data_IF_529906426085
#
_entry.id   IF_529906426085
#
_cell.length_a   1.000
_cell.length_b   1.000
_cell.length_c   1.000
_cell.angle_alpha   90.00
_cell.angle_beta   90.00
_cell.angle_gamma   90.00
#
_symmetry.space_group_name_H-M   'P 1'
#
loop_
_entity.id
_entity.type
_entity.pdbx_description
1 polymer ?
#
# COMPACT_ATOMS: atom_id res chain seq x y z
N UNK A 1 -50.43 84.83 -36.62
CA UNK A 1 -51.86 83.97 -37.15
C UNK A 1 -51.31 81.82 -36.58
N UNK A 2 -51.34 81.69 -36.06
CA UNK A 2 -51.19 81.54 -34.37
C UNK A 2 -50.38 80.81 -33.89
N UNK A 3 -48.84 80.98 -32.75
CA UNK A 3 -49.20 79.83 -31.92
C UNK A 3 -49.98 79.07 -30.93
N UNK A 4 -49.64 77.61 -30.83
CA UNK A 4 -49.72 76.61 -29.52
C UNK A 4 -48.98 75.36 -29.86
N UNK A 5 -48.25 76.79 -28.35
CA UNK A 5 -47.22 75.55 -27.66
C UNK A 5 -48.32 74.79 -27.19
N UNK A 6 -48.02 73.36 -26.74
CA UNK A 6 -47.97 72.48 -26.13
C UNK A 6 -46.65 72.03 -25.33
N UNK A 7 -46.48 72.41 -24.07
CA UNK A 7 -46.12 72.24 -22.94
C UNK A 7 -46.27 70.72 -22.69
N UNK A 8 -45.45 69.69 -22.62
CA UNK A 8 -45.05 68.63 -22.58
C UNK A 8 -44.29 68.60 -20.64
N UNK A 9 -45.50 68.63 -19.67
CA UNK A 9 -44.82 68.20 -18.62
C UNK A 9 -43.68 67.22 -18.72
N UNK A 10 -42.82 66.53 -18.68
CA UNK A 10 -42.09 65.36 -18.46
C UNK A 10 -41.85 65.75 -16.92
N UNK A 11 -43.06 64.17 -16.87
CA UNK A 11 -43.26 63.64 -15.21
C UNK A 11 -41.78 62.92 -14.93
N UNK A 12 -40.56 63.29 -13.68
CA UNK A 12 -39.89 62.35 -13.63
C UNK A 12 -40.11 60.81 -13.45
N UNK A 13 -39.59 60.21 -14.51
CA UNK A 13 -39.83 59.06 -14.22
C UNK A 13 -39.14 58.13 -12.99
N UNK A 14 -39.87 57.97 -11.85
CA UNK A 14 -39.57 56.76 -10.91
C UNK A 14 -38.20 55.86 -11.09
N UNK A 15 -37.23 56.96 -9.97
CA UNK A 15 -35.86 55.97 -10.01
C UNK A 15 -36.10 54.83 -9.63
N UNK A 16 -35.66 53.41 -9.91
CA UNK A 16 -35.87 52.21 -9.98
C UNK A 16 -34.74 52.14 -8.54
N UNK A 17 -35.38 51.96 -7.31
CA UNK A 17 -34.45 51.97 -6.31
C UNK A 17 -33.50 50.46 -6.17
N UNK A 18 -33.56 49.93 -7.22
CA UNK A 18 -32.56 48.84 -7.42
C UNK A 18 -31.95 49.03 -8.78
N UNK A 19 -30.90 50.09 -8.47
CA UNK A 19 -29.80 49.53 -9.49
C UNK A 19 -28.78 48.52 -8.97
N UNK A 20 -28.87 47.60 -9.29
CA UNK A 20 -27.44 46.55 -8.84
C UNK A 20 -25.83 46.74 -8.91
N UNK A 21 -26.17 47.31 -7.40
CA UNK A 21 -24.96 47.82 -6.99
C UNK A 21 -23.05 46.22 -6.40
N UNK A 22 -22.97 46.39 -7.61
CA UNK A 22 -21.63 44.89 -7.63
C UNK A 22 -21.35 44.58 -6.35
N UNK A 23 -20.98 45.68 -5.79
CA UNK A 23 -20.46 45.07 -4.14
C UNK A 23 -21.29 44.69 -3.61
N UNK A 24 -22.00 45.49 -3.19
CA UNK A 24 -23.94 44.79 -2.87
C UNK A 24 -23.83 43.40 -3.06
N UNK A 25 -23.61 43.11 -4.31
CA UNK A 25 -23.76 41.77 -4.78
C UNK A 25 -22.93 41.03 -4.48
N UNK A 26 -21.50 41.15 -4.42
CA UNK A 26 -20.29 40.57 -3.91
C UNK A 26 -20.08 39.94 -2.67
N UNK A 27 -20.82 40.96 -1.47
CA UNK A 27 -20.99 40.68 -0.27
C UNK A 27 -22.11 39.13 0.00
N UNK A 28 -23.33 39.80 -0.76
CA UNK A 28 -24.58 39.00 -0.93
C UNK A 28 -23.82 37.96 -1.04
N UNK A 29 -23.12 37.41 -2.07
CA UNK A 29 -22.76 36.18 -2.63
C UNK A 29 -21.75 35.53 -1.38
N UNK A 30 -21.03 36.64 -0.88
CA UNK A 30 -19.78 35.78 0.32
C UNK A 30 -20.51 35.43 1.46
N UNK A 31 -21.38 36.38 1.75
CA UNK A 31 -22.27 35.73 2.92
C UNK A 31 -23.00 34.83 2.92
N UNK A 32 -23.90 34.24 1.64
CA UNK A 32 -24.79 33.23 1.18
C UNK A 32 -23.48 32.22 0.95
N UNK A 33 -22.25 32.03 0.44
CA UNK A 33 -21.25 31.27 0.53
C UNK A 33 -21.14 31.05 2.10
N UNK A 34 -20.85 31.90 3.05
CA UNK A 34 -20.43 31.40 4.18
C UNK A 34 -21.47 31.22 4.90
N UNK A 35 -23.08 31.13 4.97
CA UNK A 35 -23.74 30.80 5.44
C UNK A 35 -23.85 29.65 5.15
N UNK A 36 -23.95 28.94 3.53
CA UNK A 36 -23.92 27.73 2.98
C UNK A 36 -22.92 26.66 3.51
N UNK A 37 -21.70 27.35 3.89
CA UNK A 37 -20.28 26.75 4.47
C UNK A 37 -20.72 26.39 5.73
N UNK A 38 -21.53 27.17 6.39
CA UNK A 38 -21.70 26.73 7.73
C UNK A 38 -22.86 25.83 7.92
N UNK A 39 -23.90 25.69 7.14
CA UNK A 39 -24.86 24.86 7.26
C UNK A 39 -24.41 23.59 6.90
N UNK A 40 -23.31 23.47 5.81
CA UNK A 40 -22.60 22.54 5.48
C UNK A 40 -21.80 21.13 6.48
N UNK A 41 -21.44 22.35 7.66
CA UNK A 41 -20.25 22.11 8.50
C UNK A 41 -21.40 21.44 9.41
N UNK A 42 -22.28 22.03 10.26
CA UNK A 42 -23.26 21.94 11.08
C UNK A 42 -23.98 20.42 10.33
N UNK A 43 -24.11 20.16 9.14
CA UNK A 43 -24.60 18.94 8.86
C UNK A 43 -23.68 17.59 8.92
N UNK A 44 -22.80 18.49 9.05
CA UNK A 44 -21.50 17.37 8.50
C UNK A 44 -21.29 16.96 9.94
N UNK A 45 -20.91 18.08 10.55
CA UNK A 45 -20.72 17.59 12.53
C UNK A 45 -21.93 16.67 12.93
N UNK A 46 -23.21 17.00 12.92
CA UNK A 46 -24.20 16.72 13.71
C UNK A 46 -24.83 15.29 13.11
N UNK A 47 -24.24 14.96 11.59
CA UNK A 47 -24.91 13.67 11.13
C UNK A 47 -23.47 12.97 10.25
N UNK A 48 -22.53 13.21 11.60
CA UNK A 48 -20.96 12.65 10.90
C UNK A 48 -21.25 11.25 10.76
N UNK A 49 -21.60 10.30 11.52
CA UNK A 49 -21.47 9.23 11.39
C UNK A 49 -22.87 8.71 10.33
N UNK A 50 -23.62 9.13 9.75
CA UNK A 50 -24.59 9.25 8.67
C UNK A 50 -23.72 9.57 7.34
N UNK A 51 -22.89 10.51 7.61
CA UNK A 51 -21.64 10.72 6.53
C UNK A 51 -20.80 9.89 6.29
N UNK A 52 -20.34 9.49 7.17
CA UNK A 52 -19.08 8.30 7.43
C UNK A 52 -19.97 6.60 6.74
N UNK A 53 -21.25 6.39 7.33
CA UNK A 53 -21.82 5.40 6.30
C UNK A 53 -22.48 5.54 4.68
N UNK A 54 -22.18 6.69 4.24
CA UNK A 54 -22.78 7.32 3.14
C UNK A 54 -21.46 6.99 2.28
N UNK A 55 -20.28 7.45 3.10
CA UNK A 55 -19.24 7.48 2.29
C UNK A 55 -18.67 6.46 2.36
N UNK A 56 -18.65 5.41 3.13
CA UNK A 56 -18.60 3.70 2.93
C UNK A 56 -19.23 3.07 2.15
N UNK A 57 -20.57 3.21 1.91
CA UNK A 57 -21.43 3.13 0.81
C UNK A 57 -20.91 2.95 -0.53
N UNK A 58 -20.44 4.70 -0.94
CA UNK A 58 -19.95 5.08 -2.25
C UNK A 58 -18.43 4.06 -2.65
N UNK A 59 -17.80 3.99 -1.16
CA UNK A 59 -16.61 3.12 -1.53
C UNK A 59 -17.14 2.10 -1.95
N UNK A 60 -17.75 1.05 -1.45
CA UNK A 60 -17.91 -0.41 -1.73
C UNK A 60 -18.57 -0.70 -2.96
N UNK A 61 -19.39 0.77 -3.28
CA UNK A 61 -20.01 0.68 -4.85
C UNK A 61 -18.37 0.59 -5.28
N UNK A 62 -17.91 1.50 -5.51
CA UNK A 62 -16.43 2.04 -6.13
C UNK A 62 -15.49 1.46 -6.13
N UNK A 63 -15.90 0.16 -5.18
CA UNK A 63 -14.67 -0.88 -5.06
C UNK A 63 -14.03 -1.44 -6.35
N UNK A 64 -14.97 -1.98 -7.39
CA UNK A 64 -14.49 -2.45 -8.55
C UNK A 64 -13.33 -1.71 -9.06
N UNK A 65 -13.61 -0.24 -9.37
CA UNK A 65 -13.18 0.62 -10.21
C UNK A 65 -12.01 1.10 -9.69
N UNK A 66 -11.98 1.41 -8.32
CA UNK A 66 -10.85 1.68 -7.69
C UNK A 66 -9.71 0.00 -7.83
N UNK A 67 -10.36 -0.79 -6.83
CA UNK A 67 -9.39 -1.99 -7.31
C UNK A 67 -8.81 -2.22 -8.85
N UNK A 68 -9.70 -2.04 -10.03
CA UNK A 68 -9.37 -2.16 -11.21
C UNK A 68 -8.47 -1.03 -11.80
N UNK A 69 -8.36 0.24 -10.94
CA UNK A 69 -7.36 1.40 -11.01
C UNK A 69 -5.90 1.19 -10.89
N UNK A 70 -6.24 -0.15 -9.76
CA UNK A 70 -5.13 -0.12 -8.80
C UNK A 70 -4.25 -1.66 -9.74
N UNK A 71 -4.56 -2.16 -10.32
CA UNK A 71 -4.15 -3.47 -11.49
C UNK A 71 -4.27 -3.11 -12.25
N UNK A 72 -4.71 -2.02 -13.33
CA UNK A 72 -4.19 -1.40 -14.40
C UNK A 72 -2.73 -0.91 -13.95
N UNK A 73 -2.65 0.11 -12.91
CA UNK A 73 -1.78 0.95 -12.74
C UNK A 73 -0.27 -0.18 -12.54
N UNK A 74 -0.72 -1.21 -11.38
CA UNK A 74 0.78 -2.44 -11.52
C UNK A 74 0.80 -2.86 -12.99
N UNK A 75 0.00 -3.13 -13.39
CA UNK A 75 -0.18 -3.54 -14.81
C UNK A 75 0.48 -3.08 -15.85
N UNK A 76 0.55 -1.97 -15.78
CA UNK A 76 0.47 -0.76 -17.41
C UNK A 76 2.19 -0.76 -17.55
N UNK A 77 2.93 -0.71 -16.55
CA UNK A 77 4.53 -0.65 -16.94
C UNK A 77 4.93 -2.02 -17.81
N UNK A 78 4.16 -2.95 -16.89
CA UNK A 78 4.54 -4.40 -18.21
C UNK A 78 3.66 -4.78 -19.55
N UNK A 79 2.77 -4.46 -19.56
CA UNK A 79 1.83 -4.08 -20.77
C UNK A 79 2.97 -3.29 -22.10
N UNK A 80 3.17 -1.82 -21.12
CA UNK A 80 3.89 -0.70 -22.19
C UNK A 80 5.00 -1.99 -22.67
N UNK A 81 6.17 -2.48 -21.94
CA UNK A 81 6.91 -3.32 -21.91
C UNK A 81 6.63 -4.04 -22.98
N UNK A 82 5.74 -4.85 -22.81
CA UNK A 82 5.41 -5.98 -23.96
C UNK A 82 4.91 -5.31 -25.80
N UNK A 83 4.30 -4.38 -25.25
CA UNK A 83 4.00 -3.46 -26.53
C UNK A 83 5.01 -3.21 -27.07
N UNK A 84 5.93 -2.08 -26.12
CA UNK A 84 7.00 -1.21 -27.55
C UNK A 84 8.00 -1.99 -27.57
N UNK A 85 8.48 -2.98 -27.01
CA UNK A 85 9.53 -3.95 -26.71
C UNK A 85 9.47 -5.51 -27.85
N UNK A 86 8.54 -5.95 -27.17
CA UNK A 86 7.99 -7.15 -28.00
C UNK A 86 7.78 -6.81 -29.67
N UNK A 87 5.89 -6.51 -29.14
CA UNK A 87 5.06 -6.96 -30.58
C UNK A 87 5.46 -5.36 -31.01
N UNK A 88 5.75 -4.56 -30.89
CA UNK A 88 6.50 -3.43 -31.79
C UNK A 88 7.90 -3.37 -32.41
N UNK A 89 8.66 -3.97 -31.92
CA UNK A 89 9.84 -3.66 -32.23
C UNK A 89 10.43 -4.80 -32.42
N UNK A 90 10.07 -6.01 -31.72
CA UNK A 90 10.61 -7.46 -32.56
C UNK A 90 9.87 -7.61 -33.35
N UNK A 91 8.46 -7.99 -33.22
CA UNK A 91 7.57 -8.30 -34.21
C UNK A 91 6.83 -7.81 -35.28
N UNK A 92 7.38 -6.13 -35.06
CA UNK A 92 7.05 -5.28 -35.88
C UNK A 92 5.24 -5.54 -36.10
N UNK A 93 4.46 -5.61 -35.18
CA UNK A 93 3.22 -5.55 -35.45
C UNK A 93 2.89 -4.58 -35.32
N UNK A 94 1.14 -4.28 -36.17
CA UNK A 94 0.34 -2.85 -36.07
C UNK A 94 0.28 -2.72 -34.57
N UNK A 95 0.00 -1.12 -34.54
CA UNK A 95 -0.26 0.01 -33.46
C UNK A 95 -1.59 -1.06 -32.77
N UNK A 96 -2.99 -1.10 -33.39
CA UNK A 96 -3.93 -1.78 -32.75
C UNK A 96 -4.06 -3.37 -31.92
N UNK A 97 -3.33 -4.46 -33.23
CA UNK A 97 -3.05 -5.75 -32.33
C UNK A 97 -1.91 -5.74 -31.42
N UNK A 98 -0.68 -5.19 -31.16
CA UNK A 98 -0.05 -4.92 -31.14
C UNK A 98 -0.45 -4.70 -29.53
N UNK A 99 -0.96 -3.70 -29.23
CA UNK A 99 -1.45 -3.81 -28.14
C UNK A 99 -2.66 -4.24 -27.27
N UNK A 100 -3.49 -4.73 -28.21
CA UNK A 100 -4.57 -5.91 -27.62
C UNK A 100 -3.97 -6.80 -27.17
N UNK A 101 -2.67 -7.36 -27.89
CA UNK A 101 -1.60 -8.81 -27.49
C UNK A 101 -0.78 -8.08 -26.04
N UNK A 102 -0.86 -7.21 -25.98
CA UNK A 102 0.66 -6.89 -24.46
C UNK A 102 -0.52 -7.03 -23.79
N UNK A 103 -1.76 -6.28 -23.89
CA UNK A 103 -2.63 -6.57 -22.67
C UNK A 103 -3.12 -8.18 -22.50
N UNK A 104 -3.70 -8.68 -23.09
CA UNK A 104 -3.85 -10.10 -23.12
C UNK A 104 -2.82 -11.18 -22.59
N UNK A 105 -1.81 -11.17 -23.16
CA UNK A 105 -0.47 -11.54 -22.15
C UNK A 105 0.07 -11.29 -21.16
N UNK A 106 0.10 -9.53 -21.04
CA UNK A 106 0.26 -9.28 -19.64
C UNK A 106 -1.29 -10.11 -18.67
N UNK A 107 -2.00 -9.79 -18.85
CA UNK A 107 -2.83 -10.50 -17.90
C UNK A 107 -3.10 -11.70 -17.67
N UNK A 108 -2.96 -12.79 -18.77
CA UNK A 108 -2.59 -14.15 -18.67
C UNK A 108 -1.30 -14.72 -18.02
N UNK A 109 -0.14 -13.36 -18.52
CA UNK A 109 0.86 -14.38 -17.32
C UNK A 109 0.54 -13.81 -16.06
N UNK A 110 0.10 -12.47 -15.70
CA UNK A 110 -0.17 -12.04 -14.44
C UNK A 110 -1.15 -13.24 -13.32
N UNK A 111 -2.26 -13.67 -14.09
CA UNK A 111 -3.46 -14.48 -13.44
C UNK A 111 -2.42 -16.24 -13.23
N UNK A 112 -1.81 -16.36 -14.26
CA UNK A 112 -0.84 -17.09 -14.50
C UNK A 112 0.26 -17.38 -13.07
N UNK A 113 0.77 -16.48 -13.25
CA UNK A 113 1.96 -16.28 -11.77
C UNK A 113 1.20 -16.45 -10.59
N UNK A 114 0.11 -15.87 -9.91
CA UNK A 114 -1.64 -15.97 -9.58
C UNK A 114 -1.42 -17.29 -8.76
N UNK A 115 -1.92 -17.64 -9.54
CA UNK A 115 -2.71 -19.42 -9.79
C UNK A 115 -1.37 -20.50 -9.42
N UNK A 116 -0.45 -20.01 -10.07
CA UNK A 116 0.84 -21.03 -9.29
C UNK A 116 1.44 -20.65 -8.03
N UNK A 117 1.56 -19.44 -7.80
CA UNK A 117 1.64 -18.93 -6.45
C UNK A 117 0.33 -20.13 -5.07
N UNK A 118 -0.67 -19.32 -5.87
CA UNK A 118 -1.94 -19.82 -5.07
C UNK A 118 -1.75 -21.39 -4.88
N UNK A 119 -1.54 -22.00 -5.70
CA UNK A 119 -1.60 -23.52 -6.08
C UNK A 119 -0.54 -24.44 -5.31
N UNK A 120 0.43 -24.09 -5.50
CA UNK A 120 1.49 -24.06 -4.80
C UNK A 120 2.02 -23.52 -3.68
N UNK A 121 2.31 -22.41 -3.30
CA UNK A 121 2.39 -21.81 -2.05
C UNK A 121 1.20 -22.27 -0.63
N UNK A 122 0.53 -21.92 -1.15
CA UNK A 122 -0.80 -21.95 -0.20
C UNK A 122 -0.94 -23.41 0.59
N UNK A 123 -1.18 -24.56 -0.41
CA UNK A 123 -0.88 -25.68 0.91
C UNK A 123 0.11 -25.87 1.68
N UNK A 124 1.63 -25.45 0.75
CA UNK A 124 2.94 -25.95 1.93
C UNK A 124 2.57 -25.28 3.13
N UNK A 125 2.02 -24.20 3.09
CA UNK A 125 2.25 -22.91 4.32
C UNK A 125 1.05 -23.71 5.41
N UNK A 126 -0.12 -24.02 4.54
CA UNK A 126 -0.88 -24.95 5.53
C UNK A 126 -0.16 -26.31 6.20
N UNK A 127 0.13 -26.83 5.15
CA UNK A 127 1.03 -28.16 5.46
C UNK A 127 1.96 -27.88 7.11
N UNK A 128 2.89 -26.99 6.33
CA UNK A 128 3.91 -26.72 7.39
C UNK A 128 3.50 -25.76 8.71
N UNK A 129 2.09 -25.29 8.94
CA UNK A 129 1.70 -24.92 9.66
C UNK A 129 0.64 -25.63 10.60
N UNK A 130 0.32 -26.44 9.90
CA UNK A 130 -0.38 -27.79 10.23
C UNK A 130 0.91 -28.45 11.56
N UNK A 131 1.78 -29.12 10.89
CA UNK A 131 2.85 -29.56 11.57
C UNK A 131 3.51 -28.64 12.87
N UNK A 132 3.20 -27.28 12.42
CA UNK A 132 4.48 -26.50 13.74
C UNK A 132 2.83 -26.72 14.79
N UNK A 133 1.64 -26.74 14.31
CA UNK A 133 0.68 -26.98 15.56
C UNK A 133 0.72 -28.10 16.49
N UNK A 134 1.05 -29.94 15.54
CA UNK A 134 1.59 -30.45 16.09
C UNK A 134 3.10 -30.52 17.35
N UNK A 135 3.65 -30.02 16.82
CA UNK A 135 4.81 -29.75 17.03
C UNK A 135 5.29 -29.05 18.57
N UNK A 136 4.56 -27.86 18.61
CA UNK A 136 4.25 -27.05 19.92
C UNK A 136 4.47 -27.66 21.32
N UNK A 137 3.28 -28.88 21.47
CA UNK A 137 3.10 -29.80 22.61
C UNK A 137 4.74 -30.46 23.18
N UNK A 138 5.23 -31.09 21.90
CA UNK A 138 6.55 -31.86 21.95
C UNK A 138 8.04 -30.61 22.68
N UNK A 139 7.54 -29.36 22.01
CA UNK A 139 8.78 -28.31 22.32
C UNK A 139 8.41 -28.11 23.53
N UNK A 140 7.19 -27.70 24.07
CA UNK A 140 6.73 -27.64 25.30
C UNK A 140 7.68 -28.60 26.55
N UNK A 141 7.42 -29.80 26.33
CA UNK A 141 7.90 -30.89 27.40
C UNK A 141 9.01 -30.92 26.97
N UNK A 142 10.04 -30.82 25.79
CA UNK A 142 11.18 -30.85 25.63
C UNK A 142 12.35 -29.87 26.46
N UNK A 143 11.43 -28.20 26.30
CA UNK A 143 11.98 -27.67 26.86
C UNK A 143 11.77 -27.58 28.41
N UNK A 144 10.83 -27.69 29.12
CA UNK A 144 10.94 -28.54 30.19
C UNK A 144 11.78 -29.10 30.71
N UNK A 145 12.05 -30.38 29.75
CA UNK A 145 12.85 -31.39 30.82
C UNK A 145 14.33 -30.75 30.74
N UNK A 146 14.50 -30.01 29.76
CA UNK A 146 15.89 -29.05 29.16
C UNK A 146 16.39 -28.03 30.51
N UNK A 147 14.99 -27.75 31.06
CA UNK A 147 15.11 -26.91 32.03
C UNK A 147 15.61 -27.71 33.46
N UNK A 148 14.98 -28.90 33.21
CA UNK A 148 14.76 -30.15 34.93
C UNK A 148 16.44 -30.30 34.89
N UNK A 149 17.04 -30.95 33.75
CA UNK A 149 18.18 -31.16 33.73
C UNK A 149 19.29 -30.28 34.00
N UNK A 150 19.16 -29.23 32.94
CA UNK A 150 19.90 -28.14 33.31
C UNK A 150 19.78 -27.07 35.08
N UNK A 151 18.67 -27.31 36.07
CA UNK A 151 19.16 -26.92 37.12
C UNK A 151 19.48 -28.07 38.17
N UNK A 152 19.57 -29.44 37.65
CA UNK A 152 20.35 -30.46 38.35
C UNK A 152 22.12 -30.45 37.55
N UNK A 153 22.73 -29.78 36.49
CA UNK A 153 23.76 -29.80 36.57
C UNK A 153 24.51 -28.30 36.59
N UNK A 154 23.80 -27.61 37.36
CA UNK A 154 24.51 -26.02 37.18
C UNK A 154 24.54 -25.92 38.63
N UNK A 155 24.31 -26.40 39.74
CA UNK A 155 24.33 -25.67 40.91
C UNK A 155 25.40 -24.86 41.58
N UNK A 156 26.42 -24.34 41.01
CA UNK A 156 27.71 -23.67 40.82
C UNK A 156 27.89 -22.66 40.50
N UNK A 157 26.95 -21.82 39.64
CA UNK A 157 26.63 -20.44 39.72
C UNK A 157 26.47 -19.47 40.16
N UNK A 158 26.62 -19.41 41.19
CA UNK A 158 26.47 -18.45 42.23
C UNK A 158 25.66 -17.21 42.05
N UNK A 159 26.06 -16.54 40.78
CA UNK A 159 25.18 -15.36 40.36
C UNK A 159 24.44 -15.22 40.06
N UNK A 160 23.61 -16.39 39.97
CA UNK A 160 21.67 -15.90 39.34
C UNK A 160 21.21 -16.64 40.40
N UNK A 161 19.90 -16.13 40.88
CA UNK A 161 19.25 -16.48 41.77
C UNK A 161 17.65 -16.83 40.95
N UNK A 162 18.59 -18.48 40.39
CA UNK A 162 17.87 -19.30 39.77
C UNK A 162 16.15 -19.65 40.53
N UNK A 163 16.19 -19.25 41.47
CA UNK A 163 14.33 -19.58 41.87
C UNK A 163 13.41 -18.28 41.16
N UNK A 164 14.11 -17.43 41.19
CA UNK A 164 13.67 -16.29 40.14
C UNK A 164 13.78 -16.39 38.79
N UNK A 165 14.82 -17.01 38.23
CA UNK A 165 14.53 -17.71 36.68
C UNK A 165 13.74 -18.64 36.55
N UNK A 166 13.75 -19.41 37.16
CA UNK A 166 13.22 -20.31 37.09
C UNK A 166 11.37 -20.70 37.29
N UNK A 167 11.03 -20.01 38.11
CA UNK A 167 9.87 -19.01 38.45
C UNK A 167 8.86 -18.59 36.94
N UNK A 168 9.83 -17.06 36.83
CA UNK A 168 9.73 -16.51 35.59
C UNK A 168 9.68 -17.40 34.34
N UNK A 169 10.44 -18.13 33.50
CA UNK A 169 10.58 -19.20 32.88
C UNK A 169 9.30 -20.36 32.75
N UNK A 170 9.18 -21.12 33.73
CA UNK A 170 8.22 -21.56 34.17
C UNK A 170 6.82 -20.83 33.89
N UNK A 171 6.35 -19.54 34.35
CA UNK A 171 5.43 -19.07 34.21
C UNK A 171 5.23 -18.25 32.88
N UNK A 172 6.15 -18.21 31.83
CA UNK A 172 6.04 -17.74 30.89
C UNK A 172 6.18 -18.49 29.65
N UNK A 173 6.78 -19.87 30.11
CA UNK A 173 6.66 -20.80 28.49
C UNK A 173 5.50 -21.57 28.26
N UNK A 174 3.90 -21.47 29.24
CA UNK A 174 2.74 -21.95 28.88
C UNK A 174 1.95 -20.65 28.47
N UNK A 175 2.14 -19.44 28.55
CA UNK A 175 2.16 -18.08 27.79
C UNK A 175 2.57 -18.27 26.50
N UNK A 176 3.54 -18.17 26.16
CA UNK A 176 4.59 -18.65 25.29
C UNK A 176 3.63 -19.34 24.11
N UNK A 177 3.36 -20.62 24.65
CA UNK A 177 2.91 -21.85 23.50
C UNK A 177 1.42 -21.16 23.70
N UNK A 178 0.62 -20.94 24.38
CA UNK A 178 -0.66 -20.47 24.29
C UNK A 178 -1.19 -19.37 23.31
N UNK A 179 0.24 -18.61 22.90
CA UNK A 179 -0.32 -17.22 22.77
C UNK A 179 0.30 -18.02 20.68
N UNK A 180 1.36 -19.32 20.70
CA UNK A 180 1.68 -19.52 19.34
C UNK A 180 0.44 -20.13 18.78
N UNK A 181 0.11 -20.85 19.66
CA UNK A 181 -1.07 -21.81 19.44
C UNK A 181 -2.27 -20.72 19.26
N UNK A 182 -2.49 -19.73 19.54
CA UNK A 182 -3.46 -18.57 19.36
C UNK A 182 -3.12 -18.36 18.19
N UNK A 183 -2.24 -17.79 17.56
CA UNK A 183 -1.48 -17.51 16.30
C UNK A 183 -1.94 -18.45 15.29
N UNK A 184 -1.38 -19.19 15.58
CA UNK A 184 -1.88 -20.58 14.45
C UNK A 184 -2.63 -20.87 14.20
N UNK A 185 -3.97 -21.17 15.29
CA UNK A 185 -5.47 -21.52 14.98
C UNK A 185 -6.13 -20.55 14.27
N UNK A 186 -5.77 -19.14 14.43
CA UNK A 186 -6.28 -17.93 13.94
C UNK A 186 -6.04 -17.97 12.43
N UNK A 187 -4.59 -18.35 12.64
CA UNK A 187 -3.98 -17.65 10.66
C UNK A 187 -4.53 -18.81 9.79
N UNK A 188 -4.58 -20.25 10.20
CA UNK A 188 -5.53 -21.10 9.22
C UNK A 188 -6.81 -21.03 8.71
N UNK A 189 -7.77 -20.69 9.71
CA UNK A 189 -8.92 -20.08 9.16
C UNK A 189 -9.26 -18.67 8.27
N UNK A 190 -7.70 -17.71 8.97
CA UNK A 190 -7.80 -16.79 7.94
C UNK A 190 -7.27 -16.68 6.52
N UNK A 191 -6.25 -18.14 6.30
CA UNK A 191 -5.46 -18.47 4.96
C UNK A 191 -7.34 -19.02 4.36
N UNK A 192 -7.59 -20.28 4.86
CA UNK A 192 -8.84 -20.65 4.32
C UNK A 192 -10.12 -19.49 3.91
N UNK A 193 -10.46 -18.56 5.11
CA UNK A 193 -11.54 -17.48 4.38
C UNK A 193 -11.10 -16.60 3.36
N UNK A 194 -9.29 -16.22 3.22
CA UNK A 194 -9.11 -15.81 2.42
C UNK A 194 -9.13 -16.19 0.70
N UNK A 195 -8.79 -17.54 0.42
CA UNK A 195 -8.73 -18.65 -0.34
C UNK A 195 -10.44 -18.80 -0.39
N UNK A 196 -11.32 -18.34 0.34
CA UNK A 196 -12.95 -18.52 0.03
C UNK A 196 -13.02 -16.73 -0.64
N UNK A 197 -13.00 -16.25 0.21
CA UNK A 197 -12.89 -15.02 0.03
C UNK A 197 -12.62 -14.30 -1.83
N UNK A 198 -11.62 -14.93 -2.53
CA UNK A 198 -10.99 -14.65 -3.51
C UNK A 198 -12.33 -15.55 -4.17
N UNK A 199 -12.68 -16.80 -3.73
CA UNK A 199 -14.02 -17.54 -4.86
C UNK A 199 -15.42 -16.64 -4.61
N UNK A 200 -15.76 -16.12 -3.91
CA UNK A 200 -17.06 -15.00 -3.55
C UNK A 200 -16.51 -13.97 -4.25
N UNK A 201 -15.45 -13.43 -3.87
CA UNK A 201 -15.18 -11.67 -4.83
C UNK A 201 -15.05 -12.05 -6.26
N UNK A 202 -15.14 -13.07 -7.06
CA UNK A 202 -15.11 -13.16 -8.05
C UNK A 202 -15.77 -12.53 -9.78
N UNK A 203 -16.92 -11.97 -9.23
CA UNK A 203 -17.72 -11.21 -9.43
C UNK A 203 -17.26 -9.82 -9.67
N UNK A 204 -16.29 -9.09 -8.62
CA UNK A 204 -15.94 -8.31 -8.38
C UNK A 204 -14.68 -8.06 -9.16
N UNK A 205 -14.07 -9.32 -8.69
CA UNK A 205 -12.65 -9.13 -9.44
C UNK A 205 -12.37 -8.90 -10.73
N UNK A 206 -13.51 -9.59 -11.46
CA UNK A 206 -13.74 -9.91 -13.29
C UNK A 206 -14.40 -8.28 -13.48
N UNK A 207 -15.40 -7.75 -12.69
CA UNK A 207 -15.46 -6.32 -12.85
C UNK A 207 -14.10 -5.69 -12.85
N UNK A 208 -13.26 -5.81 -12.23
CA UNK A 208 -12.25 -4.69 -11.70
C UNK A 208 -11.45 -5.60 -12.73
N UNK A 209 -10.95 -6.45 -13.17
CA UNK A 209 -9.94 -6.98 -14.15
C UNK A 209 -10.87 -6.09 -15.81
N UNK A 210 -11.73 -6.08 -15.76
CA UNK A 210 -12.69 -5.39 -16.78
C UNK A 210 -12.32 -3.97 -17.21
N UNK A 211 -12.55 -3.20 -15.69
CA UNK A 211 -12.27 -1.72 -15.88
C UNK A 211 -10.77 -1.42 -15.71
N UNK A 212 -10.05 -2.55 -15.57
CA UNK A 212 -8.40 -2.18 -16.13
C UNK A 212 -8.05 -2.72 -17.27
N UNK A 213 -8.75 -3.43 -18.18
CA UNK A 213 -8.51 -3.74 -18.70
C UNK A 213 -8.77 -2.20 -19.93
N UNK A 214 -10.01 -1.63 -19.55
CA UNK A 214 -10.65 -0.22 -20.32
C UNK A 214 -10.01 1.06 -19.93
N UNK A 215 -9.18 0.61 -18.54
CA UNK A 215 -8.31 1.74 -18.16
C UNK A 215 -6.93 1.86 -18.58
N UNK A 216 -6.68 0.63 -18.87
CA UNK A 216 -5.14 0.65 -20.08
C UNK A 216 -5.31 0.62 -21.09
N UNK A 217 -6.37 0.14 -22.12
CA UNK A 217 -7.16 0.75 -23.42
C UNK A 217 -6.85 1.75 -23.17
N UNK A 218 -7.87 3.06 -22.75
CA UNK A 218 -8.09 4.04 -23.12
C UNK A 218 -7.39 5.54 -22.13
N UNK A 219 -6.12 4.75 -21.39
CA UNK A 219 -5.26 5.65 -21.10
C UNK A 219 -5.49 7.07 -21.45
N UNK A 220 -5.08 7.27 -22.76
CA UNK A 220 -4.93 8.48 -23.50
C UNK A 220 -5.99 9.40 -23.54
N UNK A 221 -7.49 8.37 -23.83
CA UNK A 221 -8.37 9.06 -23.62
C UNK A 221 -8.57 9.62 -22.40
N UNK A 222 -8.66 8.94 -21.45
CA UNK A 222 -8.91 9.88 -20.15
C UNK A 222 -8.27 10.66 -19.26
N UNK A 223 -6.89 10.48 -19.57
CA UNK A 223 -5.58 11.40 -19.25
C UNK A 223 -6.31 12.58 -20.41
N UNK A 224 -6.84 12.61 -21.86
CA UNK A 224 -7.42 13.49 -22.61
C UNK A 224 -7.97 14.72 -21.58
N UNK A 225 -9.39 13.88 -21.46
CA UNK A 225 -10.45 14.16 -20.97
C UNK A 225 -10.44 15.07 -19.23
N UNK A 226 -9.38 13.98 -18.65
CA UNK A 226 -8.94 14.58 -17.42
C UNK A 226 -8.38 16.10 -17.86
N UNK A 227 -7.36 16.35 -18.91
CA UNK A 227 -6.13 17.51 -18.91
C UNK A 227 -7.29 18.32 -19.20
N UNK A 228 -8.12 18.07 -20.15
CA UNK A 228 -9.20 19.35 -20.77
C UNK A 228 -10.18 19.37 -19.45
N UNK A 229 -10.82 18.79 -18.35
CA UNK A 229 -11.25 19.78 -17.54
C UNK A 229 -10.52 20.35 -16.68
N UNK A 230 -9.34 20.25 -16.32
CA UNK A 230 -8.51 20.65 -15.45
C UNK A 230 -7.96 22.29 -16.23
N UNK A 231 -8.39 22.17 -17.46
CA UNK A 231 -7.88 23.59 -18.21
C UNK A 231 -9.02 24.12 -18.25
N UNK A 232 -9.92 24.03 -18.57
CA UNK A 232 -11.49 24.29 -17.99
C UNK A 232 -11.85 25.06 -16.61
N UNK A 233 -11.35 24.39 -15.25
CA UNK A 233 -11.81 25.23 -14.45
C UNK A 233 -10.52 25.63 -13.95
N UNK A 234 -8.94 25.34 -14.22
CA UNK A 234 -8.01 26.20 -13.95
C UNK A 234 -7.48 27.21 -14.83
N UNK A 235 -7.30 28.31 -14.34
CA UNK A 235 -5.97 28.99 -14.89
C UNK A 235 -4.63 28.22 -15.71
N UNK A 236 -4.02 28.82 -16.52
CA UNK A 236 -3.27 27.63 -17.90
C UNK A 236 -1.91 27.33 -16.53
N UNK A 237 -1.37 29.02 -16.21
CA UNK A 237 -0.01 28.15 -15.22
C UNK A 237 -0.42 27.04 -14.19
N UNK A 238 -1.39 27.25 -13.26
CA UNK A 238 -2.10 26.64 -12.39
C UNK A 238 -2.44 25.29 -13.27
N UNK A 239 -2.69 24.89 -14.19
CA UNK A 239 -3.21 23.77 -15.01
C UNK A 239 -1.49 23.04 -15.07
N UNK A 240 -0.49 23.99 -15.83
CA UNK A 240 0.60 23.78 -16.26
C UNK A 240 1.68 23.22 -14.74
N UNK A 241 1.40 23.64 -13.83
CA UNK A 241 1.44 23.21 -12.37
C UNK A 241 1.47 22.35 -11.75
N UNK A 242 0.44 21.66 -12.04
CA UNK A 242 -0.84 20.55 -11.52
C UNK A 242 -0.52 19.21 -12.48
N UNK A 243 -0.34 19.57 -13.11
CA UNK A 243 -0.44 18.40 -14.29
C UNK A 243 1.29 17.94 -14.57
N UNK A 244 2.16 18.70 -14.12
CA UNK A 244 3.68 18.05 -13.61
C UNK A 244 3.58 17.67 -12.47
N UNK A 245 2.86 18.19 -10.89
CA UNK A 245 3.20 17.37 -9.79
C UNK A 245 1.93 16.21 -9.97
N UNK A 246 0.98 15.84 -10.77
CA UNK A 246 0.58 14.89 -10.87
C UNK A 246 1.26 13.85 -11.72
N UNK A 247 1.93 14.20 -12.79
CA UNK A 247 3.10 13.29 -13.24
C UNK A 247 4.14 12.69 -12.70
N UNK A 248 4.66 13.94 -11.93
CA UNK A 248 5.84 13.21 -10.77
C UNK A 248 5.47 12.29 -9.38
N UNK A 249 3.70 12.65 -8.90
CA UNK A 249 3.17 12.12 -8.51
C UNK A 249 3.34 10.93 -8.62
N UNK A 250 2.77 10.23 -10.10
CA UNK A 250 2.73 8.92 -10.91
C UNK A 250 3.99 8.80 -10.65
N UNK A 251 4.80 8.85 -10.86
CA UNK A 251 6.13 8.36 -11.77
C UNK A 251 6.50 8.11 -10.25
N UNK A 252 6.45 8.58 -8.89
CA UNK A 252 6.85 8.47 -7.81
C UNK A 252 6.49 7.24 -7.15
N UNK A 253 4.97 6.91 -7.14
CA UNK A 253 4.31 5.86 -6.95
C UNK A 253 4.54 4.55 -7.52
N UNK A 254 4.76 4.88 -8.96
CA UNK A 254 5.32 3.48 -9.60
C UNK A 254 6.38 2.97 -9.40
N UNK A 255 7.03 3.83 -9.65
CA UNK A 255 8.82 3.22 -9.19
C UNK A 255 8.69 2.52 -7.97
N UNK A 256 8.07 3.60 -6.82
CA UNK A 256 8.17 2.78 -5.34
C UNK A 256 7.63 1.34 -5.03
N UNK A 257 6.08 1.48 -5.84
CA UNK A 257 5.29 0.12 -5.64
C UNK A 257 6.00 -1.03 -6.51
N UNK A 258 6.62 -0.62 -7.75
CA UNK A 258 7.00 -2.20 -8.88
C UNK A 258 8.50 -2.42 -8.73
N UNK A 259 9.26 -1.07 -7.66
CA UNK A 259 10.13 -1.59 -7.36
C UNK A 259 10.53 -2.15 -6.10
N UNK A 260 9.65 -1.89 -5.03
CA UNK A 260 9.30 -2.33 -3.77
C UNK A 260 9.03 -4.00 -4.00
N UNK A 261 7.93 -4.01 -4.92
CA UNK A 261 7.31 -5.54 -5.22
C UNK A 261 8.74 -6.43 -5.85
N UNK A 262 9.54 -6.02 -7.08
CA UNK A 262 10.81 -6.34 -7.48
C UNK A 262 11.56 -6.78 -6.64
N UNK A 263 11.98 -5.75 -5.41
CA UNK A 263 12.98 -6.29 -4.57
C UNK A 263 12.52 -6.98 -3.92
N UNK A 264 10.84 -7.09 -3.06
CA UNK A 264 10.80 -8.27 -2.17
C UNK A 264 10.66 -9.91 -2.50
N UNK A 265 10.39 -9.60 -4.14
CA UNK A 265 10.33 -11.21 -4.81
C UNK A 265 11.46 -12.16 -5.09
N UNK A 266 12.39 -10.91 -5.43
CA UNK A 266 14.09 -11.08 -5.23
C UNK A 266 14.56 -11.74 -3.91
N UNK A 267 14.15 -10.99 -3.11
CA UNK A 267 14.41 -11.42 -1.76
C UNK A 267 13.86 -12.56 -0.84
N UNK A 268 12.52 -12.61 -1.16
CA UNK A 268 11.97 -14.19 -0.99
C UNK A 268 12.57 -15.49 -1.76
N UNK A 269 12.97 -15.07 -3.33
CA UNK A 269 13.74 -16.19 -4.01
C UNK A 269 14.63 -16.34 -3.83
N UNK A 270 15.69 -15.67 -3.20
CA UNK A 270 17.12 -15.54 -2.65
C UNK A 270 16.91 -16.57 -0.99
N UNK A 271 15.72 -16.18 0.12
CA UNK A 271 15.57 -16.72 1.12
C UNK A 271 15.20 -18.01 0.81
N UNK A 272 14.16 -18.46 -0.58
CA UNK A 272 13.99 -19.81 -0.46
C UNK A 272 15.01 -20.72 -1.40
N UNK A 273 15.71 -20.11 -2.40
CA UNK A 273 17.31 -20.86 -2.37
C UNK A 273 18.21 -21.48 -1.39
N UNK A 274 18.29 -20.09 -0.65
CA UNK A 274 19.42 -20.56 0.56
C UNK A 274 18.90 -21.23 1.49
N UNK A 275 17.70 -21.30 2.19
CA UNK A 275 16.55 -21.83 3.28
C UNK A 275 16.75 -23.82 2.58
N UNK A 276 16.52 -23.88 0.77
CA UNK A 276 16.70 -25.12 0.63
C UNK A 276 17.75 -25.66 0.89
N UNK A 277 19.33 -24.99 0.26
CA UNK A 277 20.58 -24.95 -0.26
C UNK A 277 20.70 -25.87 1.21
N UNK A 278 20.52 -24.70 2.58
CA UNK A 278 21.08 -25.08 3.85
C UNK A 278 19.97 -26.41 4.73
N UNK A 279 18.82 -26.89 3.73
CA UNK A 279 17.76 -27.78 4.37
C UNK A 279 17.27 -27.27 5.81
N UNK A 280 17.10 -25.95 5.78
CA UNK A 280 16.18 -25.26 6.88
C UNK A 280 14.72 -26.05 5.92
N UNK A 281 13.90 -26.46 8.05
CA UNK A 281 12.71 -26.81 8.13
C UNK A 281 11.65 -25.39 7.13
N UNK A 282 10.74 -26.17 6.70
CA UNK A 282 10.05 -25.49 5.94
C UNK A 282 10.16 -23.83 5.14
N UNK A 283 11.34 -24.26 4.13
CA UNK A 283 12.06 -23.24 3.16
C UNK A 283 10.87 -22.27 2.84
N UNK A 284 9.83 -22.93 2.41
CA UNK A 284 8.40 -22.10 1.22
C UNK A 284 8.13 -21.11 2.33
N UNK A 285 7.30 -22.05 3.68
CA UNK A 285 6.82 -20.83 4.52
C UNK A 285 7.65 -19.85 4.94
N UNK A 286 9.56 -20.12 5.20
CA UNK A 286 10.44 -18.66 5.60
C UNK A 286 10.28 -17.90 4.30
N UNK A 287 10.39 -18.23 3.40
CA UNK A 287 10.52 -17.56 2.52
C UNK A 287 9.73 -16.60 1.90
N UNK A 288 8.67 -17.29 1.62
CA UNK A 288 7.22 -16.34 1.70
C UNK A 288 6.77 -15.59 2.68
N UNK A 289 7.28 -16.12 3.76
CA UNK A 289 6.91 -14.83 5.38
C UNK A 289 8.04 -14.09 4.89
N UNK A 290 9.56 -13.80 4.38
CA UNK A 290 10.34 -12.87 4.62
C UNK A 290 10.06 -12.24 3.12
N UNK A 291 10.04 -12.15 1.78
CA UNK A 291 9.28 -12.14 1.27
C UNK A 291 8.14 -10.90 0.89
N UNK A 292 7.34 -11.76 1.60
CA UNK A 292 5.93 -10.31 1.98
C UNK A 292 6.22 -9.36 2.85
N UNK A 293 6.76 -10.05 3.83
CA UNK A 293 7.27 -8.61 4.87
C UNK A 293 8.25 -7.82 4.61
N UNK A 294 9.24 -7.99 3.61
CA UNK A 294 10.07 -7.35 2.69
C UNK A 294 9.29 -6.46 2.21
N UNK A 295 8.03 -6.00 1.69
CA UNK A 295 7.10 -5.20 1.29
C UNK A 295 7.03 -3.75 1.96
N UNK A 296 7.44 -3.99 3.51
CA UNK A 296 6.96 -3.36 4.43
C UNK A 296 8.71 -2.90 4.42
N UNK A 297 9.54 -1.40 4.19
CA UNK A 297 10.62 -0.67 3.90
C UNK A 297 11.12 -0.72 5.54
N UNK A 298 12.63 -1.01 5.92
CA UNK A 298 12.92 -1.05 7.13
C UNK A 298 12.21 -1.85 8.33
N UNK A 299 11.09 -2.00 8.54
CA UNK A 299 10.60 -2.76 9.27
C UNK A 299 10.63 -4.44 8.98
N UNK A 300 10.19 -4.83 7.27
CA UNK A 300 9.85 -5.97 6.85
C UNK A 300 10.97 -6.99 6.96
N UNK A 301 12.12 -6.59 7.17
CA UNK A 301 13.02 -7.51 7.00
C UNK A 301 13.08 -7.49 8.96
N UNK A 302 13.03 -7.15 9.43
CA UNK A 302 12.96 -7.55 10.93
C UNK A 302 12.26 -8.40 11.26
N UNK A 303 10.51 -8.21 11.09
CA UNK A 303 9.74 -8.80 11.17
C UNK A 303 9.91 -10.21 10.31
N UNK A 304 9.90 -10.46 9.29
CA UNK A 304 10.45 -11.94 8.48
C UNK A 304 11.09 -12.51 9.08
N UNK A 305 12.28 -11.89 9.89
CA UNK A 305 13.71 -12.73 10.47
C UNK A 305 12.96 -13.08 12.11
N UNK A 306 12.19 -12.60 12.71
CA UNK A 306 12.04 -12.69 14.08
C UNK A 306 10.55 -13.70 13.76
N UNK A 307 9.66 -13.60 12.90
CA UNK A 307 8.63 -14.66 12.88
C UNK A 307 9.60 -16.12 12.50
N UNK A 308 10.27 -15.94 11.03
CA UNK A 308 11.22 -17.29 10.83
C UNK A 308 11.72 -17.66 11.89
N UNK A 309 12.58 -16.40 12.71
CA UNK A 309 13.53 -17.22 13.96
C UNK A 309 12.57 -18.55 14.77
N UNK A 310 11.20 -17.53 15.24
CA UNK A 310 10.37 -18.14 16.10
C UNK A 310 10.47 -19.68 15.10
N UNK A 311 9.81 -19.93 14.01
CA UNK A 311 9.08 -21.31 13.58
C UNK A 311 10.14 -21.74 13.42
N UNK A 312 11.65 -21.26 13.42
CA UNK A 312 12.94 -22.55 13.19
C UNK A 312 12.90 -22.68 14.83
N UNK A 313 13.01 -22.09 15.72
CA UNK A 313 13.13 -22.26 17.31
C UNK A 313 12.21 -23.77 18.08
N UNK A 314 10.82 -23.50 17.23
CA UNK A 314 9.99 -24.93 17.53
C UNK A 314 11.11 -26.20 17.26
N UNK A 315 11.39 -26.02 15.98
CA UNK A 315 11.65 -27.15 15.18
C UNK A 315 13.38 -27.71 15.68
N UNK A 316 14.14 -26.70 15.50
CA UNK A 316 15.38 -27.01 15.68
C UNK A 316 16.29 -25.85 15.88
N UNK A 317 16.40 -25.73 17.55
CA UNK A 317 16.83 -24.36 18.48
C UNK A 317 18.42 -23.92 17.82
N UNK A 318 18.68 -25.02 17.20
CA UNK A 318 20.49 -24.98 16.96
C UNK A 318 20.44 -24.19 15.97
N UNK A 319 19.42 -24.06 15.06
CA UNK A 319 19.38 -23.54 13.85
C UNK A 319 18.87 -22.19 13.56
N UNK A 320 18.33 -21.88 14.48
CA UNK A 320 18.12 -20.27 15.02
C UNK A 320 19.32 -19.40 14.46
N UNK A 321 20.14 -19.65 15.35
CA UNK A 321 21.56 -19.03 14.95
C UNK A 321 21.92 -19.20 13.70
N UNK A 322 21.79 -19.67 13.25
CA UNK A 322 22.42 -19.93 11.39
C UNK A 322 21.09 -19.21 10.73
N UNK A 323 20.00 -19.08 10.96
CA UNK A 323 18.71 -18.38 10.75
C UNK A 323 19.39 -17.19 10.52
N UNK A 324 19.33 -16.48 12.32
CA UNK A 324 19.98 -15.37 12.14
C UNK A 324 21.04 -14.79 11.36
N UNK A 325 21.96 -15.42 11.25
CA UNK A 325 23.28 -14.91 10.51
C UNK A 325 22.83 -14.91 9.04
N UNK A 326 21.73 -15.96 8.27
CA UNK A 326 21.62 -15.92 7.23
C UNK A 326 20.43 -14.81 6.77
N UNK A 327 19.11 -14.35 7.88
CA UNK A 327 18.52 -13.22 7.89
C UNK A 327 19.80 -11.79 7.36
N UNK A 328 20.73 -12.20 8.66
CA UNK A 328 21.69 -10.56 8.51
C UNK A 328 22.26 -10.29 6.94
N UNK A 329 23.10 -11.77 6.26
CA UNK A 329 23.58 -11.36 5.29
C UNK A 329 22.53 -11.15 4.15
N UNK A 330 21.70 -12.03 4.03
CA UNK A 330 20.27 -11.22 3.38
C UNK A 330 19.92 -9.67 3.35
N UNK A 331 19.90 -9.31 4.52
CA UNK A 331 19.74 -7.85 4.83
C UNK A 331 20.47 -7.16 4.32
N UNK A 332 21.81 -7.15 4.69
CA UNK A 332 23.36 -6.75 4.18
C UNK A 332 23.41 -6.36 2.41
N UNK A 333 22.55 -7.79 2.18
CA UNK A 333 22.80 -7.77 0.70
C UNK A 333 21.62 -6.64 -0.12
N UNK A 334 20.71 -6.80 0.88
CA UNK A 334 19.33 -6.17 0.14
C UNK A 334 19.78 -4.31 0.48
N UNK A 335 19.97 -3.97 1.68
CA UNK A 335 20.39 -2.67 2.24
C UNK A 335 22.03 -2.37 1.21
N UNK A 336 22.51 -2.99 0.96
CA UNK A 336 23.93 -2.36 0.22
C UNK A 336 23.53 -2.63 -1.23
N UNK A 337 23.16 -3.30 -1.78
CA UNK A 337 23.28 -3.45 -3.52
C UNK A 337 21.55 -3.42 -3.61
N UNK A 338 21.31 -4.67 -3.26
CA UNK A 338 19.32 -4.32 -4.17
C UNK A 338 18.90 -3.18 -4.02
N UNK A 339 18.41 -2.73 -2.78
CA UNK A 339 17.85 -1.74 -2.56
C UNK A 339 17.75 -0.32 -3.49
N UNK A 340 19.29 0.04 -3.45
CA UNK A 340 19.79 1.13 -4.01
C UNK A 340 19.82 0.90 -5.82
N UNK A 341 19.77 -0.30 -6.29
CA UNK A 341 19.81 -0.85 -7.48
C UNK A 341 18.73 -0.83 -8.31
N UNK A 342 17.20 -0.96 -7.15
CA UNK A 342 16.01 -1.19 -7.84
C UNK A 342 14.96 -0.01 -7.42
N UNK A 343 15.56 0.58 -5.84
CA UNK A 343 14.66 1.79 -6.00
C UNK A 343 15.30 2.55 -5.99
N UNK A 344 16.37 3.22 -6.14
CA UNK A 344 17.61 4.13 -6.54
C UNK A 344 16.75 5.40 -5.12
N UNK A 345 17.92 6.33 -5.70
CA UNK A 345 16.96 8.11 -5.35
C UNK A 345 16.15 8.46 -5.35
N UNK A 346 15.16 7.53 -6.04
CA UNK A 346 14.02 8.05 -6.41
C UNK A 346 12.79 8.18 -5.75
N UNK A 347 12.87 8.01 -4.46
CA UNK A 347 12.13 8.60 -3.38
C UNK A 347 12.68 9.80 -2.52
N UNK A 348 14.07 10.00 -2.76
CA UNK A 348 14.67 11.24 -2.21
C UNK A 348 14.25 11.68 -0.77
N UNK A 349 13.83 10.47 -0.26
CA UNK A 349 13.28 10.67 1.32
C UNK A 349 14.84 10.57 2.22
N UNK A 350 14.64 11.29 3.08
CA UNK A 350 15.81 11.01 4.20
C UNK A 350 15.31 9.66 5.28
N UNK A 351 16.46 8.68 5.85
CA UNK A 351 15.48 7.69 6.23
C UNK A 351 14.26 8.25 7.60
N UNK A 352 14.61 9.17 7.94
CA UNK A 352 13.40 9.53 9.58
C UNK A 352 12.39 9.79 8.76
N UNK A 353 11.83 10.50 7.52
CA UNK A 353 10.75 10.45 6.98
C UNK A 353 10.10 9.33 6.36
N UNK A 354 10.95 8.11 6.27
CA UNK A 354 10.74 7.02 5.77
C UNK A 354 9.87 6.23 7.10
N UNK A 355 10.39 6.30 8.24
CA UNK A 355 9.86 5.85 9.72
C UNK A 355 8.69 6.56 9.80
N UNK A 356 8.70 7.76 9.62
CA UNK A 356 7.86 8.47 10.26
C UNK A 356 6.42 8.01 9.42
N UNK A 357 6.75 7.99 8.03
CA UNK A 357 5.28 7.61 7.15
C UNK A 357 4.87 6.39 7.28
N UNK A 358 5.93 5.20 7.64
CA UNK A 358 5.33 3.88 8.05
C UNK A 358 4.79 4.30 9.50
N UNK A 359 5.18 4.59 10.48
CA UNK A 359 4.52 4.71 11.62
C UNK A 359 2.92 5.17 11.30
N UNK A 360 3.12 6.70 11.23
CA UNK A 360 1.78 7.32 10.51
C UNK A 360 0.94 6.38 9.65
N UNK A 361 1.41 5.82 8.69
CA UNK A 361 0.37 5.59 7.59
C UNK A 361 -0.19 4.39 8.21
N UNK A 362 1.10 3.26 9.41
CA UNK A 362 0.59 1.84 9.61
C UNK A 362 -0.87 2.50 10.73
N UNK A 363 -0.34 3.36 11.46
CA UNK A 363 -1.41 3.48 12.83
C UNK A 363 -2.76 4.32 12.27
N UNK A 364 -3.01 4.78 10.78
CA UNK A 364 -4.31 4.83 9.92
C UNK A 364 -4.67 4.12 9.59
N UNK A 365 -4.24 3.12 8.56
CA UNK A 365 -4.42 2.37 7.68
C UNK A 365 -3.52 0.79 7.69
N UNK A 366 -3.43 0.79 9.14
CA UNK A 366 -2.61 -1.23 9.05
C UNK A 366 -1.58 -0.98 8.05
N UNK A 367 -1.21 -2.24 7.57
CA UNK A 367 -0.10 -2.74 6.64
C UNK A 367 -0.36 -1.98 5.28
N UNK A 368 -1.42 -1.51 4.55
CA UNK A 368 -1.76 -1.16 3.84
C UNK A 368 -0.77 0.49 3.78
N UNK A 369 -0.88 1.03 4.56
CA UNK A 369 -0.90 2.86 5.16
C UNK A 369 1.02 2.36 5.13
N UNK A 370 1.44 1.22 5.98
CA UNK A 370 2.74 1.31 6.26
C UNK A 370 3.34 1.26 5.00
N UNK A 371 2.71 0.72 4.03
CA UNK A 371 3.67 0.47 2.74
C UNK A 371 3.34 1.65 1.78
N UNK A 372 2.12 2.24 1.61
CA UNK A 372 1.70 3.06 0.64
C UNK A 372 2.42 4.64 1.54
N UNK A 373 2.38 4.66 3.15
CA UNK A 373 2.51 6.03 3.43
C UNK A 373 3.79 6.31 3.21
N UNK A 374 5.04 5.43 2.46
CA UNK A 374 6.69 6.27 2.13
C UNK A 374 6.16 7.01 0.75
N UNK A 375 5.56 6.47 -0.57
CA UNK A 375 5.69 7.67 -1.38
C UNK A 375 4.61 8.43 -1.11
N UNK A 376 3.79 8.26 -0.44
CA UNK A 376 2.18 9.61 -0.25
C UNK A 376 3.40 10.89 0.55
N UNK A 377 4.56 10.22 1.57
CA UNK A 377 5.21 11.29 2.28
C UNK A 377 6.28 11.61 1.03
N UNK A 378 7.14 11.07 0.38
CA UNK A 378 7.80 11.39 -0.64
C UNK A 378 7.05 12.14 -1.95
N UNK A 379 5.59 12.26 -2.30
CA UNK A 379 5.57 13.09 -3.12
C UNK A 379 5.02 14.57 -2.43
N UNK A 380 4.74 14.37 -0.98
CA UNK A 380 4.07 15.78 -0.23
C UNK A 380 5.27 16.36 0.05
N UNK A 381 6.73 16.29 0.09
CA UNK A 381 7.42 16.21 0.13
C UNK A 381 8.18 17.22 -1.60
N UNK A 382 8.08 15.96 -2.33
CA UNK A 382 8.36 17.04 -3.57
C UNK A 382 7.30 18.10 -3.95
N UNK A 383 6.14 17.96 -3.26
CA UNK A 383 5.63 19.55 -3.61
C UNK A 383 5.47 20.75 -2.68
N UNK A 384 6.18 20.10 -1.34
CA UNK A 384 6.63 20.92 -0.60
C UNK A 384 8.04 21.45 -0.86
N UNK A 385 8.67 21.03 -1.43
CA UNK A 385 10.18 21.73 -2.16
C UNK A 385 9.93 23.20 -3.11
N UNK A 386 9.32 22.70 -4.15
CA UNK A 386 9.34 23.92 -4.88
C UNK A 386 8.32 24.96 -4.28
N UNK A 387 7.62 25.27 -3.04
CA UNK A 387 6.96 26.08 -2.46
C UNK A 387 8.46 26.56 -1.84
N UNK A 388 9.16 25.99 -1.10
CA UNK A 388 10.27 26.56 -0.21
C UNK A 388 11.16 27.28 -0.98
N UNK A 389 11.11 26.83 -2.04
CA UNK A 389 12.23 27.73 -3.34
C UNK A 389 11.77 28.79 -3.36
N UNK A 390 10.31 29.43 -3.70
CA UNK A 390 9.79 30.16 -4.25
C UNK A 390 9.61 31.42 -3.41
N UNK A 391 9.72 31.17 -1.74
CA UNK A 391 8.97 31.77 -0.27
C UNK A 391 10.19 32.00 -0.03
N UNK A 392 11.75 31.62 -0.01
CA UNK A 392 13.16 31.42 0.55
C UNK A 392 13.77 32.47 -0.36
N UNK A 393 13.55 32.71 -1.64
CA UNK A 393 14.28 33.22 -2.70
C UNK A 393 14.21 34.89 -2.87
N UNK A 394 12.26 35.33 -2.01
CA UNK A 394 12.20 36.65 -1.88
C UNK A 394 13.33 37.18 -1.29
N UNK A 395 13.50 38.58 -1.40
CA UNK A 395 14.98 39.01 -0.39
C UNK A 395 13.40 39.96 -0.13
#
# INVERSE_FOLDING_TARGET
MENQDKNHTDEPIPKNHFTPNSRYFTILVYALAFVLGAILIYIFIGHFNVTLRLIGQITHLLSPFITGAFIAFVLYPLVHLLYRDVFTKRFKMAVRPAKMLSILVSYLLAIGIITVLLVFIIPQIYESLSDLTQLLPVWYNNAVAFLEQFEETHTALSFIDYNVLNEKIYSALPKIVDYLTGIMTNILPVIVSASMAIVKGVLNFVIAIIVSVYMISDHKIIFYHFKRLMYTIMPKQTADTTRSILRESGNIFSSFIIGKAIDSLIIGIICFVCTTIFRFPYAVLLSVIVGITNIIPYFGPYMGGVIGGVVILIVSPVKVIFWAILILIIQQFDGLYLGPKILGEKTGLRPLWVIFSITVGGSLFGVVGMFLGVPCVAVLSYILNPVSYTHLTLP
#
